data_IF_350984822053
#
_entry.id   IF_350984822053
#
_cell.length_a   1.000
_cell.length_b   1.000
_cell.length_c   1.000
_cell.angle_alpha   90.00
_cell.angle_beta   90.00
_cell.angle_gamma   90.00
#
_symmetry.space_group_name_H-M   'P 1'
#
loop_
_entity.id
_entity.type
_entity.pdbx_description
1 polymer ?
#
# COMPACT_ATOMS: atom_id res chain seq x y z
N UNK A 1 11.01 16.87 -7.18
CA UNK A 1 10.02 16.56 -6.58
C UNK A 1 9.45 16.19 -4.90
N UNK A 2 10.16 16.40 -4.31
CA UNK A 2 10.18 16.08 -3.20
C UNK A 2 9.34 17.47 -2.67
N UNK A 3 10.20 19.11 -3.23
CA UNK A 3 9.72 20.34 -2.59
C UNK A 3 8.03 20.43 -2.86
N UNK A 4 7.96 19.55 -4.46
CA UNK A 4 6.13 20.09 -4.69
C UNK A 4 5.39 19.24 -4.13
N UNK A 5 5.92 17.94 -3.81
CA UNK A 5 4.77 16.93 -2.74
C UNK A 5 4.72 17.66 -1.26
N UNK A 6 5.92 18.07 -0.83
CA UNK A 6 5.59 19.24 0.45
C UNK A 6 4.52 19.74 0.62
N UNK A 7 4.50 21.11 -0.36
CA UNK A 7 3.86 22.00 -0.56
C UNK A 7 2.58 21.49 -1.15
N UNK A 8 2.01 20.43 -1.37
CA UNK A 8 0.64 20.06 -1.09
C UNK A 8 0.64 19.27 -0.37
N UNK A 9 0.83 18.95 0.56
CA UNK A 9 0.73 18.37 1.68
C UNK A 9 0.02 19.22 2.82
N UNK A 10 1.30 20.26 2.68
CA UNK A 10 1.15 21.51 3.84
C UNK A 10 0.05 22.36 3.52
N UNK A 11 -0.15 22.86 2.20
CA UNK A 11 -1.82 23.05 1.74
C UNK A 11 -3.16 23.09 1.71
N UNK A 12 -3.02 21.49 2.76
CA UNK A 12 -4.29 20.49 2.37
C UNK A 12 -4.81 21.76 3.63
N UNK A 13 -6.32 21.73 3.61
CA UNK A 13 -7.42 22.41 4.24
C UNK A 13 -7.42 21.40 5.59
N UNK A 14 -7.42 21.49 6.54
CA UNK A 14 -7.59 20.86 7.91
C UNK A 14 -9.04 20.39 7.47
N UNK A 15 -9.84 20.50 6.93
CA UNK A 15 -11.36 20.37 6.79
C UNK A 15 -11.80 19.09 5.58
N UNK A 16 -10.32 18.85 4.72
CA UNK A 16 -10.18 18.10 3.31
C UNK A 16 -9.08 16.46 4.44
N UNK A 17 -8.68 16.76 5.64
CA UNK A 17 -8.21 15.80 6.24
C UNK A 17 -8.52 14.63 7.10
N UNK A 18 -9.01 13.25 6.98
CA UNK A 18 -9.48 11.97 7.62
C UNK A 18 -8.99 12.45 8.86
N UNK A 19 -10.35 13.16 9.97
CA UNK A 19 -10.35 13.07 11.84
C UNK A 19 -8.95 13.89 11.95
N UNK A 20 -8.79 14.72 10.90
CA UNK A 20 -7.31 15.89 11.09
C UNK A 20 -5.88 14.96 11.00
N UNK A 21 -6.42 14.09 10.48
CA UNK A 21 -4.84 13.55 9.76
C UNK A 21 -4.54 13.07 8.58
N UNK A 22 -3.98 13.19 8.24
CA UNK A 22 -2.70 13.04 6.27
C UNK A 22 -3.34 11.26 6.07
N UNK A 23 -3.91 11.35 5.09
CA UNK A 23 -3.84 9.79 4.83
C UNK A 23 -3.29 9.62 3.33
N UNK A 24 -2.03 8.89 3.28
CA UNK A 24 -1.39 8.82 2.37
C UNK A 24 -1.80 7.02 1.41
N UNK A 25 -1.99 7.02 0.36
CA UNK A 25 -2.33 5.57 -0.15
C UNK A 25 -1.19 5.09 -0.94
N UNK A 26 -0.25 4.39 -0.69
CA UNK A 26 0.07 2.92 -1.25
C UNK A 26 -0.90 2.50 -2.40
N UNK A 27 -0.39 2.54 -3.27
CA UNK A 27 -0.21 1.14 -4.67
C UNK A 27 0.89 1.36 -5.79
N UNK A 28 0.88 -0.16 -6.15
CA UNK A 28 1.58 -0.77 -7.48
C UNK A 28 1.14 -1.01 -8.75
N UNK A 29 1.80 -0.42 -9.67
CA UNK A 29 1.78 -1.16 -11.06
C UNK A 29 3.01 -1.57 -12.00
N UNK A 30 2.55 -1.66 -13.25
CA UNK A 30 4.02 -2.03 -13.68
C UNK A 30 3.07 -1.18 -15.64
N UNK A 31 5.19 -0.63 -15.35
CA UNK A 31 4.88 -0.08 -16.84
C UNK A 31 5.50 -0.66 -18.04
N UNK A 32 5.53 -0.66 -19.45
CA UNK A 32 6.01 -0.97 -20.47
C UNK A 32 7.14 -0.37 -21.09
N UNK A 33 7.99 -0.96 -21.53
CA UNK A 33 9.17 0.29 -22.05
C UNK A 33 9.15 -0.63 -23.65
N UNK A 34 10.31 -0.10 -24.65
CA UNK A 34 10.50 -0.41 -25.92
C UNK A 34 11.50 -1.82 -25.37
N UNK A 35 11.26 -2.87 -26.35
CA UNK A 35 12.25 -3.83 -26.12
C UNK A 35 13.81 -3.84 -27.04
N UNK A 36 14.27 -2.89 -25.93
CA UNK A 36 15.96 -2.50 -26.51
C UNK A 36 16.76 -3.51 -25.66
N UNK A 37 17.98 -3.90 -25.75
CA UNK A 37 19.07 -4.56 -24.83
C UNK A 37 18.78 -3.97 -23.79
N UNK A 38 19.63 -2.62 -23.60
CA UNK A 38 19.63 -1.93 -22.27
C UNK A 38 18.49 -1.60 -21.75
N UNK A 39 16.85 -1.63 -21.62
CA UNK A 39 16.04 -1.73 -21.15
C UNK A 39 15.61 -3.13 -20.76
N UNK A 40 16.18 -4.48 -21.15
CA UNK A 40 15.57 -5.42 -21.23
C UNK A 40 17.02 -6.00 -19.98
N UNK A 41 18.53 -5.34 -19.78
CA UNK A 41 18.98 -6.04 -19.11
C UNK A 41 18.81 -4.95 -17.63
N UNK A 42 17.91 -4.16 -17.58
CA UNK A 42 17.83 -3.41 -16.54
C UNK A 42 16.00 -3.64 -15.86
N UNK A 43 15.60 -3.98 -16.41
CA UNK A 43 14.21 -4.04 -16.25
C UNK A 43 13.72 -5.45 -17.29
N UNK A 44 14.42 -6.79 -16.67
CA UNK A 44 13.85 -7.56 -18.40
C UNK A 44 12.47 -7.98 -18.07
N UNK A 45 11.90 -8.79 -18.92
CA UNK A 45 10.84 -9.38 -19.85
C UNK A 45 10.29 -10.34 -18.00
N UNK A 46 9.14 -10.77 -18.42
CA UNK A 46 8.78 -11.40 -17.29
C UNK A 46 9.13 -13.04 -17.34
N UNK A 47 9.39 -13.75 -16.36
CA UNK A 47 10.13 -14.69 -16.27
C UNK A 47 9.47 -16.00 -16.71
N UNK A 48 7.79 -16.05 -16.81
CA UNK A 48 7.41 -17.11 -17.60
C UNK A 48 7.25 -17.22 -19.02
N UNK A 49 7.93 -15.60 -19.40
CA UNK A 49 7.91 -16.05 -21.02
C UNK A 49 8.71 -16.59 -21.51
N UNK A 50 8.94 -16.77 -23.25
CA UNK A 50 10.22 -17.70 -23.59
C UNK A 50 11.30 -16.40 -23.61
N UNK A 51 12.76 -16.29 -23.40
CA UNK A 51 13.68 -15.33 -23.65
C UNK A 51 13.06 -14.64 -25.49
N UNK A 52 13.26 -13.54 -25.10
CA UNK A 52 13.34 -12.51 -26.32
C UNK A 52 11.81 -12.62 -26.92
N UNK A 53 10.64 -12.99 -26.41
CA UNK A 53 9.31 -13.18 -26.90
C UNK A 53 8.46 -12.29 -26.03
N UNK A 54 9.16 -11.45 -24.75
CA UNK A 54 8.59 -10.73 -24.09
C UNK A 54 9.28 -8.93 -23.99
N UNK A 55 8.58 -8.06 -23.52
CA UNK A 55 8.89 -6.55 -23.36
C UNK A 55 9.28 -6.38 -21.90
N UNK A 56 10.53 -5.73 -21.55
CA UNK A 56 10.82 -4.91 -20.45
C UNK A 56 9.94 -4.57 -20.00
N UNK A 57 9.69 -4.54 -18.72
CA UNK A 57 8.55 -4.67 -17.40
C UNK A 57 9.34 -3.72 -16.56
N UNK A 58 9.37 -2.64 -15.99
CA UNK A 58 9.37 -2.23 -14.74
C UNK A 58 7.95 -1.97 -13.92
N UNK A 59 8.27 -2.15 -12.45
CA UNK A 59 7.23 -2.28 -11.09
C UNK A 59 7.44 -1.05 -10.52
N UNK A 60 6.82 -0.45 -10.54
CA UNK A 60 5.90 0.54 -9.36
C UNK A 60 5.26 0.91 -8.73
N UNK A 61 6.01 1.39 -7.23
CA UNK A 61 4.76 2.02 -5.98
C UNK A 61 5.15 3.47 -5.99
N UNK A 62 3.76 3.54 -5.95
CA UNK A 62 3.52 5.14 -5.93
C UNK A 62 2.65 5.52 -4.63
N UNK A 63 3.21 6.57 -3.86
CA UNK A 63 2.69 7.23 -2.38
C UNK A 63 1.79 8.32 -3.04
N UNK A 64 0.53 8.22 -2.59
CA UNK A 64 -0.06 9.43 -3.16
C UNK A 64 -0.81 10.52 -1.98
N UNK A 65 -1.01 11.35 -1.57
CA UNK A 65 -2.20 12.02 -1.18
C UNK A 65 -3.42 11.73 -1.11
N UNK A 66 -4.44 11.47 -0.10
CA UNK A 66 -5.56 11.01 -0.37
C UNK A 66 -6.60 12.17 -0.67
N UNK A 67 -6.24 13.43 -0.17
CA UNK A 67 -6.42 14.41 0.30
C UNK A 67 -6.70 15.41 -1.04
N UNK A 68 -5.39 15.14 -1.47
CA UNK A 68 -5.31 16.13 -3.29
C UNK A 68 -4.83 15.05 -3.95
N UNK A 69 -4.73 13.90 -4.09
CA UNK A 69 -5.01 12.76 -5.56
C UNK A 69 -3.45 13.02 -5.85
N UNK A 70 -2.34 13.93 -4.84
CA UNK A 70 -1.28 14.09 -5.89
C UNK A 70 -0.21 13.05 -5.48
N UNK A 71 0.43 12.78 -6.38
CA UNK A 71 2.05 11.26 -6.32
C UNK A 71 3.01 12.17 -5.48
N UNK A 72 3.01 11.57 -4.03
CA UNK A 72 3.81 12.21 -3.57
C UNK A 72 5.49 12.15 -3.68
N UNK A 73 5.18 10.24 -4.00
CA UNK A 73 6.91 9.79 -4.13
C UNK A 73 6.13 8.54 -4.69
N UNK A 74 7.74 7.60 -5.41
CA UNK A 74 7.50 7.21 -5.79
C UNK A 74 8.76 5.75 -5.89
N UNK A 75 8.95 4.47 -5.78
CA UNK A 75 9.99 3.84 -6.24
C UNK A 75 10.11 3.19 -7.37
N UNK A 76 10.72 2.27 -8.03
CA UNK A 76 10.89 1.71 -9.00
C UNK A 76 11.68 0.75 -9.55
N UNK A 77 11.39 -0.64 -9.68
CA UNK A 77 12.36 -1.79 -10.32
C UNK A 77 12.25 -2.09 -10.71
N UNK A 78 12.95 -3.40 -11.57
CA UNK A 78 12.31 -4.98 -12.50
C UNK A 78 11.15 -5.46 -11.75
N UNK A 79 10.47 -5.94 -12.39
CA UNK A 79 9.68 -6.97 -12.08
C UNK A 79 9.85 -8.12 -11.20
N UNK A 80 10.97 -8.08 -11.25
CA UNK A 80 11.51 -9.60 -10.36
C UNK A 80 11.78 -8.60 -9.30
N UNK A 81 11.66 -7.41 -8.74
CA UNK A 81 11.65 -7.10 -6.98
C UNK A 81 10.05 -7.04 -6.69
N UNK A 82 9.93 -7.55 -5.50
CA UNK A 82 8.46 -7.71 -4.72
C UNK A 82 8.42 -6.11 -4.26
N UNK A 83 7.59 -6.02 -4.62
CA UNK A 83 6.50 -4.51 -4.29
C UNK A 83 6.51 -4.38 -3.14
N UNK A 84 7.06 -5.26 -2.16
CA UNK A 84 7.17 -4.65 -0.44
C UNK A 84 8.25 -4.24 -0.12
N UNK A 85 9.33 -4.80 -1.11
CA UNK A 85 10.90 -4.12 -1.15
C UNK A 85 10.90 -2.44 -1.66
N UNK A 86 10.13 -2.26 -2.73
CA UNK A 86 9.80 -1.06 -3.50
C UNK A 86 9.06 -0.36 -2.09
N UNK A 87 8.02 -0.42 -1.77
CA UNK A 87 7.59 0.05 -0.55
C UNK A 87 7.90 0.62 0.69
N UNK A 88 9.14 -0.21 1.13
CA UNK A 88 10.08 -0.05 2.36
C UNK A 88 10.95 1.38 1.64
N UNK A 89 11.23 1.54 0.74
CA UNK A 89 12.09 2.62 0.10
C UNK A 89 11.20 4.24 0.12
N UNK A 90 9.94 4.04 -0.04
CA UNK A 90 9.10 5.32 -0.01
C UNK A 90 8.94 5.52 1.47
N UNK A 91 9.28 4.29 2.90
CA UNK A 91 8.53 5.04 4.04
C UNK A 91 9.23 6.42 5.06
N UNK A 92 10.35 6.74 4.38
CA UNK A 92 11.26 8.07 4.92
C UNK A 92 9.82 9.11 4.25
N UNK A 93 8.70 9.05 3.40
CA UNK A 93 8.30 10.21 2.87
C UNK A 93 6.89 10.19 3.54
N UNK A 94 6.39 9.20 5.04
CA UNK A 94 5.55 9.31 6.07
C UNK A 94 5.64 9.86 6.92
N UNK A 95 5.17 10.92 7.96
CA UNK A 95 5.75 11.61 8.63
C UNK A 95 4.31 11.22 9.77
N UNK A 96 5.00 11.55 11.31
CA UNK A 96 4.26 10.77 12.41
C UNK A 96 3.18 11.12 12.27
N UNK A 97 1.87 10.39 12.81
CA UNK A 97 0.56 10.66 12.34
C UNK A 97 -0.13 10.46 11.59
N UNK A 98 0.59 10.27 10.40
CA UNK A 98 0.05 9.62 9.00
C UNK A 98 -0.59 8.39 8.88
N UNK A 99 -1.65 8.42 8.13
CA UNK A 99 -2.70 7.10 8.08
C UNK A 99 -2.15 6.30 6.57
N UNK A 100 -1.81 5.50 6.40
CA UNK A 100 -1.12 4.51 5.65
C UNK A 100 -2.49 4.02 4.81
N UNK A 101 -3.07 3.83 3.78
CA UNK A 101 -4.38 3.59 3.60
C UNK A 101 -3.37 2.39 2.12
N UNK A 102 -3.58 0.89 2.18
CA UNK A 102 -3.35 0.13 1.16
C UNK A 102 -3.83 -1.57 0.94
N UNK A 103 -3.66 -1.71 0.17
CA UNK A 103 -4.23 -2.95 -0.52
C UNK A 103 -3.58 -4.08 0.28
N UNK A 104 -3.90 -5.02 -0.20
CA UNK A 104 -3.50 -6.80 0.55
C UNK A 104 -2.26 -6.85 0.24
N UNK A 105 -1.44 -6.40 -0.70
CA UNK A 105 -0.19 -6.40 -0.73
C UNK A 105 1.02 -6.18 0.01
N UNK A 106 0.57 -5.17 0.74
CA UNK A 106 1.50 -4.32 1.49
C UNK A 106 0.96 -4.52 3.01
N UNK A 107 0.07 -5.91 3.24
CA UNK A 107 -0.26 -6.41 4.76
C UNK A 107 0.88 -7.50 5.30
N UNK A 108 1.88 -6.80 5.79
CA UNK A 108 2.79 -7.49 6.49
C UNK A 108 3.24 -7.29 7.58
N UNK A 109 3.66 -8.25 8.80
CA UNK A 109 3.43 -8.39 10.07
C UNK A 109 4.66 -7.20 10.48
N UNK A 110 5.80 -7.48 9.36
CA UNK A 110 7.22 -6.57 9.68
C UNK A 110 6.80 -4.95 9.49
N UNK A 111 5.79 -4.71 8.45
CA UNK A 111 5.62 -3.53 7.72
C UNK A 111 4.68 -2.47 8.72
N UNK A 112 3.07 -3.58 9.53
CA UNK A 112 2.92 -2.85 10.42
C UNK A 112 3.47 -2.50 11.55
N UNK A 113 4.46 -3.44 12.27
CA UNK A 113 5.21 -3.16 12.81
C UNK A 113 6.45 -2.08 13.39
N UNK A 114 7.18 -1.73 11.76
CA UNK A 114 8.02 -0.42 11.48
C UNK A 114 6.95 0.30 11.14
N UNK A 115 6.36 0.33 10.81
CA UNK A 115 5.46 2.00 10.90
C UNK A 115 4.99 2.05 11.84
N UNK A 116 3.83 1.36 12.83
CA UNK A 116 3.71 1.59 14.41
C UNK A 116 4.53 2.27 14.76
N UNK A 117 6.01 1.39 15.09
CA UNK A 117 7.00 2.02 15.44
C UNK A 117 7.19 3.62 15.24
N UNK A 118 7.04 3.88 13.98
CA UNK A 118 7.45 5.30 13.59
C UNK A 118 6.28 5.91 14.03
N UNK A 119 4.61 5.81 14.35
CA UNK A 119 4.06 6.50 14.99
C UNK A 119 2.99 6.63 13.55
N UNK A 120 3.09 5.82 12.64
CA UNK A 120 2.43 5.65 11.17
C UNK A 120 1.21 4.81 11.38
N UNK A 121 -0.25 5.00 11.35
CA UNK A 121 -0.83 4.45 11.64
C UNK A 121 -1.10 3.73 10.19
N UNK A 122 -1.80 2.23 10.31
CA UNK A 122 -2.11 1.91 9.43
C UNK A 122 -3.72 1.28 8.71
N UNK A 123 -4.32 1.35 7.84
CA UNK A 123 -5.65 0.79 7.43
C UNK A 123 -5.46 0.23 5.69
N UNK A 124 -5.54 -1.43 6.04
CA UNK A 124 -5.44 -2.30 5.34
C UNK A 124 -5.55 -3.12 5.01
N UNK A 125 -6.11 -3.89 3.40
CA UNK A 125 -7.09 -5.06 3.53
C UNK A 125 -6.13 -6.04 3.72
N UNK A 126 -6.61 -7.17 4.56
CA UNK A 126 -5.72 -8.21 4.79
C UNK A 126 -5.92 -9.49 4.01
N UNK A 127 -4.66 -9.77 3.95
CA UNK A 127 -4.01 -10.93 3.07
C UNK A 127 -4.67 -11.94 3.19
N UNK A 128 -5.21 -12.61 2.10
CA UNK A 128 -6.28 -14.03 1.50
C UNK A 128 -5.30 -15.48 2.39
N UNK A 129 -3.53 -15.17 2.20
CA UNK A 129 -3.24 -16.17 3.32
C UNK A 129 -2.88 -16.59 4.36
N UNK A 130 -3.49 -15.02 5.10
CA UNK A 130 -3.75 -15.35 6.31
C UNK A 130 -5.36 -15.55 7.11
N UNK A 131 -5.34 -16.76 7.51
CA UNK A 131 -6.75 -17.32 8.17
C UNK A 131 -6.24 -16.14 9.28
N UNK A 132 -8.06 -15.83 8.96
CA UNK A 132 -8.29 -14.89 10.46
C UNK A 132 -9.39 -15.66 10.88
N UNK A 133 -9.23 -15.65 12.14
CA UNK A 133 -10.89 -16.20 13.09
C UNK A 133 -11.56 -15.09 13.47
N UNK A 134 -12.56 -14.25 13.11
CA UNK A 134 -13.25 -13.57 13.89
C UNK A 134 -14.24 -13.78 15.08
N UNK A 135 -14.09 -14.99 15.15
CA UNK A 135 -14.77 -15.50 16.74
C UNK A 135 -13.99 -14.99 17.84
N UNK A 136 -12.42 -15.23 17.83
CA UNK A 136 -11.19 -14.65 18.83
C UNK A 136 -11.15 -13.04 18.89
N UNK A 137 -10.37 -13.28 19.56
CA UNK A 137 -9.92 -12.02 20.23
C UNK A 137 -11.11 -11.10 20.96
N UNK A 138 -10.32 -9.77 21.52
CA UNK A 138 -11.54 -9.00 22.00
C UNK A 138 -12.54 -8.46 21.17
N UNK A 139 -13.65 -8.33 21.92
CA UNK A 139 -15.18 -8.17 21.27
C UNK A 139 -15.03 -6.28 21.10
N UNK A 140 -15.27 -6.03 20.15
CA UNK A 140 -15.47 -4.58 20.25
C UNK A 140 -16.63 -4.02 19.57
N UNK A 141 -17.38 -4.64 18.45
CA UNK A 141 -18.77 -4.64 17.82
C UNK A 141 -18.64 -6.37 16.93
N UNK A 142 -20.16 -5.43 16.52
CA UNK A 142 -20.17 -6.74 15.23
C UNK A 142 -19.07 -6.84 14.42
N UNK A 143 -18.42 -8.05 13.77
CA UNK A 143 -17.57 -7.71 12.74
C UNK A 143 -16.55 -7.31 13.21
N UNK A 144 -16.00 -6.70 14.59
CA UNK A 144 -14.94 -5.90 14.89
C UNK A 144 -14.35 -6.57 15.96
N UNK A 145 -13.08 -6.48 16.08
CA UNK A 145 -12.15 -7.68 16.66
C UNK A 145 -10.76 -6.91 16.92
N UNK A 146 -10.27 -6.89 18.17
CA UNK A 146 -8.63 -6.59 18.70
C UNK A 146 -8.44 -8.60 18.74
N UNK A 147 -7.19 -8.11 18.03
CA UNK A 147 -6.59 -9.45 17.65
C UNK A 147 -5.01 -9.14 18.12
N UNK A 148 -3.99 -10.69 18.87
CA UNK A 148 -3.00 -10.28 18.83
C UNK A 148 -2.24 -11.00 17.70
N UNK A 149 -1.43 -10.59 17.15
CA UNK A 149 -0.37 -11.69 15.86
C UNK A 149 0.60 -11.96 16.58
N UNK A 150 1.23 -12.50 16.41
CA UNK A 150 2.14 -13.56 16.80
C UNK A 150 3.49 -13.13 15.58
N UNK A 151 4.57 -12.54 15.87
CA UNK A 151 5.73 -12.38 14.73
C UNK A 151 6.31 -13.51 13.95
N UNK A 152 6.00 -13.81 12.86
CA UNK A 152 6.38 -14.92 11.75
C UNK A 152 7.44 -15.74 12.58
N UNK A 153 7.73 -16.84 12.03
CA UNK A 153 9.05 -17.83 12.58
C UNK A 153 9.92 -16.94 11.62
N UNK A 154 9.85 -17.19 10.39
CA UNK A 154 10.38 -16.81 8.70
C UNK A 154 10.82 -15.35 8.74
N UNK A 155 12.42 -15.26 8.58
CA UNK A 155 12.22 -14.07 8.15
C UNK A 155 12.13 -13.28 6.60
N UNK A 156 11.57 -12.24 6.72
CA UNK A 156 10.42 -12.25 5.26
C UNK A 156 11.64 -11.57 4.33
N UNK A 157 11.55 -12.13 2.96
CA UNK A 157 12.30 -11.91 1.72
C UNK A 157 13.24 -10.51 1.67
N UNK A 158 14.36 -9.61 2.02
CA UNK A 158 14.85 -8.71 1.96
C UNK A 158 14.73 -8.03 3.18
N UNK A 159 14.83 -8.49 4.16
CA UNK A 159 15.16 -8.25 5.56
C UNK A 159 16.24 -9.07 5.80
N UNK A 160 16.63 -7.99 6.99
CA UNK A 160 17.61 -9.04 7.78
C UNK A 160 17.49 -9.38 8.70
N UNK A 161 18.14 -10.53 9.48
CA UNK A 161 17.75 -11.02 10.72
C UNK A 161 17.76 -10.33 11.80
N UNK A 162 18.71 -9.03 11.94
CA UNK A 162 19.30 -8.30 12.49
C UNK A 162 17.84 -6.93 12.99
N UNK A 163 17.49 -6.66 11.37
CA UNK A 163 15.95 -5.75 11.37
C UNK A 163 14.93 -6.59 11.61
N UNK A 164 14.26 -7.91 11.29
CA UNK A 164 13.75 -8.93 12.22
C UNK A 164 13.89 -8.58 13.22
N UNK A 165 15.27 -8.85 14.27
CA UNK A 165 14.99 -8.71 15.32
C UNK A 165 14.41 -7.97 16.25
N UNK A 166 14.32 -6.58 15.36
CA UNK A 166 14.61 -5.63 16.48
C UNK A 166 12.72 -5.34 16.00
N UNK A 167 12.15 -5.98 15.90
CA UNK A 167 10.43 -5.96 15.35
C UNK A 167 9.90 -6.42 16.59
N UNK A 168 8.52 -5.94 17.59
CA UNK A 168 8.03 -7.01 18.40
C UNK A 168 7.59 -8.41 18.29
N UNK A 169 7.49 -9.07 19.94
CA UNK A 169 7.08 -10.53 19.45
C UNK A 169 5.22 -10.88 19.17
N UNK A 170 4.56 -9.52 19.23
CA UNK A 170 3.67 -9.37 19.43
C UNK A 170 2.84 -8.10 19.00
N UNK A 171 2.45 -8.23 18.02
CA UNK A 171 1.27 -7.23 17.09
C UNK A 171 0.01 -7.18 17.51
N UNK A 172 -0.42 -5.94 18.39
CA UNK A 172 -2.34 -5.56 18.74
C UNK A 172 -2.54 -4.77 17.70
N UNK A 173 -3.66 -5.82 16.77
CA UNK A 173 -4.32 -5.06 15.60
C UNK A 173 -5.91 -5.16 15.95
N UNK A 174 -6.48 -4.51 15.11
CA UNK A 174 -7.85 -4.21 15.20
C UNK A 174 -8.05 -4.86 13.36
N UNK A 175 -9.09 -5.79 13.48
CA UNK A 175 -9.43 -6.71 12.60
C UNK A 175 -11.44 -6.32 11.99
N UNK A 176 -11.61 -5.28 11.60
CA UNK A 176 -12.64 -5.44 11.07
C UNK A 176 -13.44 -5.73 9.27
N UNK A 177 -14.54 -6.38 9.29
CA UNK A 177 -15.13 -6.99 8.72
C UNK A 177 -16.27 -5.86 8.01
N UNK A 178 -16.17 -5.45 6.54
CA UNK A 178 -16.81 -4.72 5.85
C UNK A 178 -17.47 -4.92 4.59
N UNK A 179 -19.07 -4.66 4.64
CA UNK A 179 -19.64 -5.08 3.40
C UNK A 179 -19.68 -4.30 2.53
N UNK A 180 -19.07 -4.48 1.40
CA UNK A 180 -19.69 -3.38 0.00
C UNK A 180 -20.59 -3.71 -0.44
N UNK A 181 -21.22 -2.72 -0.59
CA UNK A 181 -22.76 -3.04 -1.94
C UNK A 181 -22.64 -2.03 -2.36
N UNK A 182 -22.23 -2.29 -3.55
CA UNK A 182 -22.50 -0.66 -4.94
C UNK A 182 -23.30 -0.96 -5.69
N UNK A 183 -23.99 -0.61 -6.02
CA UNK A 183 -25.64 -0.90 -7.10
C UNK A 183 -24.38 -1.17 -8.71
N UNK A 184 -24.88 -2.84 -8.93
CA UNK A 184 -24.35 -3.07 -10.59
C UNK A 184 -23.12 -3.75 -9.74
N UNK A 185 -22.70 -3.83 -8.50
CA UNK A 185 -21.31 -5.01 -8.25
C UNK A 185 -21.81 -6.19 -7.12
N UNK A 186 -21.12 -7.16 -7.21
CA UNK A 186 -21.83 -8.25 -6.01
C UNK A 186 -20.97 -7.48 -5.13
N UNK A 187 -21.92 -7.49 -4.06
CA UNK A 187 -21.40 -7.59 -2.63
C UNK A 187 -20.74 -7.91 -2.25
N UNK A 188 -19.16 -7.42 -1.86
CA UNK A 188 -17.95 -7.92 -1.60
C UNK A 188 -17.76 -7.73 -0.01
N UNK A 189 -17.67 -9.21 0.89
CA UNK A 189 -17.27 -9.13 2.54
C UNK A 189 -15.51 -8.64 1.99
N UNK A 190 -14.84 -7.78 2.94
CA UNK A 190 -13.59 -6.80 2.74
C UNK A 190 -13.07 -7.11 4.57
N UNK A 191 -11.85 -7.75 4.89
CA UNK A 191 -11.57 -8.12 5.88
C UNK A 191 -10.18 -6.65 6.39
N UNK A 192 -10.50 -5.68 6.58
CA UNK A 192 -10.19 -4.71 6.86
C UNK A 192 -8.37 -5.30 8.74
N UNK A 193 -7.25 -4.50 8.12
CA UNK A 193 -6.59 -5.02 9.53
C UNK A 193 -6.63 -3.33 10.11
N UNK A 194 -6.05 -2.98 11.27
CA UNK A 194 -5.92 -1.61 11.48
C UNK A 194 -5.09 -1.40 12.44
N UNK A 195 -4.22 -0.67 12.32
CA UNK A 195 -3.78 -0.01 13.92
C UNK A 195 -4.17 1.12 14.87
N UNK A 196 -5.29 1.30 13.94
CA UNK A 196 -6.34 2.10 14.96
C UNK A 196 -7.71 1.40 15.66
N UNK A 197 -6.76 1.54 17.16
CA UNK A 197 -7.62 0.38 17.86
C UNK A 197 -8.68 0.90 18.43
N UNK A 198 -8.67 2.51 18.49
CA UNK A 198 -10.08 2.90 19.86
C UNK A 198 -11.49 2.93 18.53
N UNK A 199 -12.04 2.07 18.81
CA UNK A 199 -13.43 1.99 17.92
C UNK A 199 -14.35 3.42 18.41
N UNK A 200 -14.22 3.94 19.41
CA UNK A 200 -15.58 5.16 19.64
C UNK A 200 -14.61 6.10 18.67
N UNK A 201 -13.60 6.30 18.59
CA UNK A 201 -13.21 7.60 17.97
C UNK A 201 -13.08 7.00 16.36
N UNK A 202 -12.94 5.63 15.62
CA UNK A 202 -12.60 5.07 14.20
C UNK A 202 -13.76 3.86 14.10
N UNK A 203 -14.79 4.46 14.13
CA UNK A 203 -15.96 3.51 14.06
C UNK A 203 -15.38 2.78 12.93
N UNK A 204 -16.15 1.34 12.68
CA UNK A 204 -16.22 0.54 11.71
C UNK A 204 -16.69 1.18 9.96
N UNK A 205 -17.87 1.85 10.47
CA UNK A 205 -18.15 2.65 9.15
C UNK A 205 -17.48 3.65 8.55
N UNK A 206 -17.01 4.48 9.58
CA UNK A 206 -15.65 5.37 9.40
C UNK A 206 -14.16 4.58 8.46
N UNK A 207 -14.01 3.82 9.00
CA UNK A 207 -13.02 2.56 8.61
C UNK A 207 -13.55 2.24 7.08
N UNK A 208 -14.78 1.92 6.92
CA UNK A 208 -15.28 1.25 5.57
C UNK A 208 -15.01 2.44 4.67
N UNK A 209 -15.91 3.24 4.97
CA UNK A 209 -15.81 4.82 4.12
C UNK A 209 -14.29 5.62 3.78
N UNK A 210 -13.49 4.97 4.49
CA UNK A 210 -11.86 5.46 4.27
C UNK A 210 -11.51 4.74 3.17
N UNK A 211 -11.46 3.55 3.23
CA UNK A 211 -11.16 2.05 2.93
C UNK A 211 -11.24 2.35 1.12
N UNK A 212 -12.68 2.75 1.30
CA UNK A 212 -13.52 2.62 0.01
C UNK A 212 -12.80 3.86 -1.01
N UNK A 213 -12.16 4.70 -0.50
CA UNK A 213 -11.77 5.94 -1.16
C UNK A 213 -10.34 5.50 -1.69
N UNK A 214 -9.83 4.25 -1.62
CA UNK A 214 -8.56 3.86 -1.87
C UNK A 214 -8.49 3.59 -3.64
N UNK A 215 -10.21 3.37 -3.73
CA UNK A 215 -10.19 2.84 -5.16
C UNK A 215 -10.16 4.26 -5.90
N UNK A 216 -10.17 5.65 -5.92
CA UNK A 216 -9.98 6.57 -6.73
C UNK A 216 -8.80 6.96 -6.75
N UNK A 217 -7.72 6.53 -6.09
CA UNK A 217 -6.62 6.37 -6.73
C UNK A 217 -6.03 5.02 -7.38
N UNK A 218 -6.62 4.34 -7.56
CA UNK A 218 -6.49 3.23 -9.11
C UNK A 218 -7.09 4.02 -10.41
N UNK A 219 -7.86 4.69 -10.17
CA UNK A 219 -8.61 5.75 -11.19
C UNK A 219 -7.41 6.94 -11.74
N UNK A 220 -6.33 7.43 -10.53
CA UNK A 220 -5.31 8.44 -10.76
C UNK A 220 -4.38 7.94 -11.53
N UNK A 221 -4.06 6.44 -11.27
CA UNK A 221 -3.20 5.43 -11.72
C UNK A 221 -3.48 5.36 -13.26
N UNK A 222 -4.97 4.77 -13.54
CA UNK A 222 -4.94 4.64 -14.75
C UNK A 222 -5.08 6.07 -15.45
N UNK A 223 -4.96 6.88 -15.07
CA UNK A 223 -5.10 8.28 -15.58
C UNK A 223 -3.74 8.78 -15.91
N UNK A 224 -3.14 8.58 -14.82
CA UNK A 224 -1.47 8.79 -15.27
C UNK A 224 -0.87 7.85 -16.38
N UNK A 225 -1.38 6.60 -16.68
CA UNK A 225 -1.28 5.50 -17.67
C UNK A 225 -1.76 5.59 -19.14
N UNK A 226 -3.32 6.41 -19.43
CA UNK A 226 -3.76 6.36 -20.06
C UNK A 226 -3.32 8.10 -20.80
N UNK A 227 -3.82 8.86 -20.15
CA UNK A 227 -3.68 10.37 -20.33
C UNK A 227 -2.73 11.00 -20.67
N UNK A 228 -1.27 10.43 -19.57
CA UNK A 228 -0.31 11.05 -19.93
C UNK A 228 0.48 10.11 -20.74
N UNK A 229 0.12 8.87 -21.05
CA UNK A 229 0.52 7.64 -22.19
C UNK A 229 1.89 7.26 -21.47
N UNK A 230 1.80 7.04 -20.07
CA UNK A 230 3.00 6.50 -19.25
C UNK A 230 2.49 4.45 -19.47
N UNK A 231 1.32 4.08 -20.19
CA UNK A 231 1.15 2.41 -19.89
C UNK A 231 2.61 2.10 -20.87
N UNK A 232 3.00 2.50 -21.90
CA UNK A 232 4.49 2.31 -22.75
C UNK A 232 5.13 3.48 -22.75
N UNK A 233 6.11 2.98 -21.63
CA UNK A 233 7.36 4.74 -22.02
C UNK A 233 7.95 4.46 -23.60
N UNK A 234 8.09 5.67 -23.75
CA UNK A 234 9.11 5.61 -24.89
C UNK A 234 10.64 5.44 -24.76
N UNK A 235 11.41 5.85 -23.34
CA UNK A 235 12.04 5.49 -23.39
C UNK A 235 13.30 4.41 -24.33
N UNK A 236 13.97 4.94 -24.49
CA UNK A 236 14.83 3.05 -25.09
C UNK A 236 15.77 3.12 -24.50
N UNK A 237 16.38 3.92 -23.21
CA UNK A 237 17.30 3.36 -22.54
C UNK A 237 17.07 4.11 -20.82
N UNK A 238 17.18 2.92 -19.80
CA UNK A 238 17.02 3.10 -18.63
C UNK A 238 17.39 4.42 -18.05
N UNK A 239 18.09 5.70 -18.67
CA UNK A 239 18.36 6.32 -18.19
C UNK A 239 17.73 7.72 -18.72
N UNK A 240 16.72 7.57 -19.51
CA UNK A 240 16.18 8.82 -19.89
C UNK A 240 14.27 8.78 -19.25
#
# INVERSE_FOLDING_TARGET
SKHIANRCERNIPQDALWKGRHVKVVDGTTISMPDTIANQEQYPQHSSQKPGCGIPLMRLVGLFSLASGALLHFAKSSIHVHETLLFRQIWGFFEKDDILLGDRGFCSFYALSELKKRGIDSVIRLNQTRKTDMTKGKKLGLNDRLQVWKKPAQVPKGITEEEFAQIPETLTLRVVEIHFAANGFRSTNCLIVTTLLDADVYPVTALGELYFQRWGIELHFRELKTLLGMEILRCRSPHM
#
